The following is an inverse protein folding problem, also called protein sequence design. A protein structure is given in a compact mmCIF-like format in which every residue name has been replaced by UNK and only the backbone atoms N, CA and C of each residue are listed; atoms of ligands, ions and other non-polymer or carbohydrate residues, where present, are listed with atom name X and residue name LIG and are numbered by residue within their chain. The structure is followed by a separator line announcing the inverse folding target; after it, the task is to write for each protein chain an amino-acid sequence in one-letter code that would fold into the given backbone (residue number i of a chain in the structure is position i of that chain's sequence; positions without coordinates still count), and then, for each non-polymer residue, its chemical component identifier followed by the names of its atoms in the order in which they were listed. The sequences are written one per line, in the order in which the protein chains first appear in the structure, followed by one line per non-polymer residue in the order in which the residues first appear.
data_IF_934315490994
#
_entry.id   IF_934315490994
#
_cell.length_a   1.000
_cell.length_b   1.000
_cell.length_c   1.000
_cell.angle_alpha   90.00
_cell.angle_beta   90.00
_cell.angle_gamma   90.00
#
_symmetry.space_group_name_H-M   'P 1'
#
loop_
_entity.id
_entity.type
_entity.pdbx_description
1 polymer ?
#
# COMPACT_ATOMS: atom_id res chain seq x y z
N UNK A 1 -40.86 -52.24 -45.21
CA UNK A 1 -41.05 -51.25 -45.67
C UNK A 1 -39.49 -50.19 -45.05
N UNK A 2 -39.05 -48.96 -45.77
CA UNK A 2 -37.99 -48.59 -45.71
C UNK A 2 -37.43 -47.58 -45.13
N UNK A 3 -36.09 -47.68 -44.20
CA UNK A 3 -35.99 -46.48 -43.32
C UNK A 3 -36.03 -45.02 -43.53
N UNK A 4 -35.80 -45.04 -44.77
CA UNK A 4 -36.12 -43.65 -45.65
C UNK A 4 -37.40 -42.95 -45.47
N UNK A 5 -37.95 -43.33 -45.46
CA UNK A 5 -39.41 -42.96 -45.21
C UNK A 5 -40.20 -42.65 -43.66
N UNK A 6 -39.16 -42.96 -42.86
CA UNK A 6 -39.51 -42.71 -40.97
C UNK A 6 -38.68 -41.59 -41.12
N UNK A 7 -37.52 -41.31 -41.53
CA UNK A 7 -36.68 -40.06 -41.56
C UNK A 7 -37.41 -39.28 -42.58
N UNK A 8 -37.82 -39.25 -43.70
CA UNK A 8 -38.82 -37.98 -43.97
C UNK A 8 -40.53 -37.35 -43.06
N UNK A 9 -40.39 -38.69 -42.91
CA UNK A 9 -41.86 -38.53 -41.88
C UNK A 9 -41.56 -37.79 -40.30
N UNK A 10 -40.50 -38.31 -40.02
CA UNK A 10 -39.70 -37.58 -38.19
C UNK A 10 -39.69 -36.30 -39.16
N UNK A 11 -38.72 -35.74 -40.04
CA UNK A 11 -38.54 -34.48 -40.63
C UNK A 11 -39.68 -33.83 -41.28
N UNK A 12 -40.24 -33.84 -41.76
CA UNK A 12 -41.73 -33.42 -41.56
C UNK A 12 -42.64 -33.33 -40.65
N UNK A 13 -42.95 -34.08 -39.72
CA UNK A 13 -43.27 -33.89 -38.18
C UNK A 13 -42.73 -32.43 -37.65
N UNK A 14 -40.77 -32.56 -37.58
CA UNK A 14 -40.02 -31.60 -37.05
C UNK A 14 -40.58 -29.88 -37.60
N UNK A 15 -40.59 -29.96 -38.86
CA UNK A 15 -40.90 -29.04 -39.87
C UNK A 15 -42.62 -28.36 -39.33
N UNK A 16 -43.21 -29.14 -39.53
CA UNK A 16 -44.56 -28.94 -39.28
C UNK A 16 -45.10 -28.83 -37.69
N UNK A 17 -43.94 -29.26 -37.03
CA UNK A 17 -43.99 -28.37 -35.56
C UNK A 17 -43.66 -27.39 -35.16
N UNK A 18 -42.46 -26.87 -36.27
CA UNK A 18 -41.46 -25.59 -35.93
C UNK A 18 -42.26 -25.04 -36.43
N UNK A 19 -43.55 -25.01 -37.60
CA UNK A 19 -43.98 -23.90 -38.55
C UNK A 19 -45.49 -23.96 -37.32
N UNK A 20 -45.97 -24.74 -36.60
CA UNK A 20 -46.99 -24.44 -35.65
C UNK A 20 -46.60 -23.66 -34.56
N UNK A 21 -45.47 -23.42 -34.41
CA UNK A 21 -45.16 -22.18 -32.99
C UNK A 21 -45.47 -21.24 -33.43
N UNK A 22 -46.91 -20.89 -32.44
CA UNK A 22 -47.46 -19.50 -32.49
C UNK A 22 -46.07 -18.28 -31.97
N UNK A 23 -45.87 -17.14 -32.15
CA UNK A 23 -44.98 -16.07 -31.81
C UNK A 23 -45.19 -15.70 -30.62
N UNK A 24 -44.65 -16.92 -29.81
CA UNK A 24 -44.42 -16.27 -27.83
C UNK A 24 -44.06 -14.92 -28.03
N UNK A 25 -44.65 -13.96 -28.16
CA UNK A 25 -44.23 -12.70 -27.98
C UNK A 25 -43.45 -12.48 -26.53
N UNK A 26 -42.09 -13.32 -26.70
CA UNK A 26 -41.20 -12.63 -25.29
C UNK A 26 -40.97 -11.88 -25.42
N UNK A 27 -41.65 -11.05 -23.77
CA UNK A 27 -41.51 -9.66 -23.74
C UNK A 27 -39.84 -9.04 -23.54
N UNK A 28 -39.10 -8.86 -24.62
CA UNK A 28 -38.01 -8.36 -24.27
C UNK A 28 -38.02 -6.54 -23.63
N UNK A 29 -38.21 -7.20 -22.30
CA UNK A 29 -37.98 -5.91 -21.43
C UNK A 29 -37.25 -4.47 -21.63
N UNK A 30 -37.43 -3.24 -21.43
CA UNK A 30 -36.47 -2.57 -22.21
C UNK A 30 -34.95 -2.84 -21.97
N UNK A 31 -34.75 -3.32 -20.74
CA UNK A 31 -33.36 -3.30 -20.15
C UNK A 31 -32.85 -4.03 -21.56
N UNK A 32 -33.01 -5.00 -22.17
CA UNK A 32 -31.91 -5.85 -23.26
C UNK A 32 -31.82 -4.30 -24.42
N UNK A 33 -32.55 -3.86 -24.99
CA UNK A 33 -32.65 -2.86 -25.93
C UNK A 33 -31.21 -1.58 -25.04
N UNK A 34 -31.40 -1.61 -23.99
CA UNK A 34 -30.36 -0.92 -23.52
C UNK A 34 -29.34 -1.42 -23.03
N UNK A 35 -29.02 -2.75 -23.05
CA UNK A 35 -27.69 -3.47 -22.82
C UNK A 35 -27.01 -3.50 -24.41
N UNK A 36 -27.88 -3.76 -24.95
CA UNK A 36 -27.27 -3.64 -26.69
C UNK A 36 -26.80 -2.74 -26.58
N UNK A 37 -27.73 -1.45 -26.85
CA UNK A 37 -27.36 -0.06 -27.47
C UNK A 37 -25.79 0.38 -26.55
N UNK A 38 -26.34 0.12 -24.90
CA UNK A 38 -24.48 0.44 -24.05
C UNK A 38 -23.71 -0.16 -25.00
N UNK A 39 -23.72 -1.32 -24.89
CA UNK A 39 -22.87 -2.48 -25.36
C UNK A 39 -22.19 -2.20 -26.51
N UNK A 40 -22.98 -1.70 -27.52
CA UNK A 40 -22.22 -1.21 -29.12
C UNK A 40 -21.83 -0.17 -28.92
N UNK A 41 -22.64 1.38 -27.88
CA UNK A 41 -22.02 2.36 -27.95
C UNK A 41 -20.40 2.57 -26.81
N UNK A 42 -20.70 1.53 -26.38
CA UNK A 42 -19.10 1.73 -25.99
C UNK A 42 -17.96 0.77 -26.72
N UNK A 43 -18.45 -0.45 -27.58
CA UNK A 43 -17.58 -0.74 -28.45
C UNK A 43 -17.12 0.21 -29.76
N UNK A 44 -18.08 0.84 -29.83
CA UNK A 44 -17.89 1.91 -31.02
C UNK A 44 -16.72 3.02 -30.57
N UNK A 45 -17.05 3.72 -29.32
CA UNK A 45 -16.64 4.95 -29.45
C UNK A 45 -15.00 3.99 -28.58
N UNK A 46 -15.08 3.03 -28.14
CA UNK A 46 -13.35 2.51 -28.21
C UNK A 46 -12.95 2.19 -29.38
N UNK A 47 -13.63 1.34 -30.28
CA UNK A 47 -13.29 2.14 -31.95
C UNK A 47 -12.54 3.51 -32.60
N UNK A 48 -13.57 4.38 -32.14
CA UNK A 48 -13.56 6.00 -32.14
C UNK A 48 -12.42 6.46 -31.63
N UNK A 49 -12.08 6.01 -29.75
CA UNK A 49 -10.76 6.56 -29.44
C UNK A 49 -9.37 5.57 -29.73
N UNK A 50 -9.54 4.61 -30.39
CA UNK A 50 -8.51 3.49 -30.55
C UNK A 50 -7.99 4.47 -32.41
N UNK A 51 -9.12 4.69 -33.31
CA UNK A 51 -8.48 5.69 -34.40
C UNK A 51 -7.98 7.00 -34.07
N UNK A 52 -8.61 7.76 -33.34
CA UNK A 52 -8.07 8.94 -32.81
C UNK A 52 -7.02 8.69 -32.03
N UNK A 53 -6.54 7.83 -31.41
CA UNK A 53 -5.02 7.51 -30.88
C UNK A 53 -4.27 7.73 -31.67
N UNK A 54 -4.31 6.19 -32.76
CA UNK A 54 -3.97 6.20 -33.88
C UNK A 54 -3.60 7.59 -34.71
N UNK A 55 -4.46 8.19 -35.35
CA UNK A 55 -4.26 9.40 -35.91
C UNK A 55 -3.55 10.22 -35.23
N UNK A 56 -3.86 10.26 -33.82
CA UNK A 56 -2.84 11.58 -33.36
C UNK A 56 -1.56 11.01 -32.64
N UNK A 57 -1.33 10.01 -32.95
CA UNK A 57 0.21 9.29 -32.71
C UNK A 57 1.37 9.99 -33.39
N UNK A 58 1.30 10.72 -34.77
CA UNK A 58 2.31 11.25 -35.31
C UNK A 58 2.33 12.57 -35.09
N UNK A 59 1.29 13.40 -34.89
CA UNK A 59 1.27 14.79 -34.14
C UNK A 59 1.67 14.86 -32.67
N UNK A 60 1.42 13.84 -31.44
CA UNK A 60 2.39 13.61 -30.45
C UNK A 60 3.77 13.35 -30.90
N UNK A 61 4.05 12.50 -31.90
CA UNK A 61 5.48 12.07 -31.89
C UNK A 61 6.35 13.44 -32.58
N UNK A 62 5.74 14.28 -33.51
CA UNK A 62 6.07 15.55 -33.66
C UNK A 62 6.29 16.42 -32.63
N UNK A 63 4.96 16.51 -31.98
CA UNK A 63 5.45 17.31 -30.59
C UNK A 63 5.92 17.24 -29.87
N UNK A 64 6.40 15.57 -29.18
CA UNK A 64 7.52 15.00 -28.46
C UNK A 64 9.09 15.95 -29.67
N UNK A 65 8.94 15.34 -30.60
CA UNK A 65 10.58 15.74 -31.24
C UNK A 65 10.64 16.89 -30.81
N UNK A 66 9.65 18.59 -31.18
CA UNK A 66 9.87 19.51 -31.15
C UNK A 66 10.02 19.88 -29.78
N UNK A 67 9.27 19.67 -28.73
CA UNK A 67 9.99 19.62 -27.44
C UNK A 67 10.88 18.67 -27.23
N UNK A 68 11.69 17.83 -27.70
CA UNK A 68 12.93 17.02 -27.37
C UNK A 68 14.32 17.86 -27.90
N UNK A 69 13.64 18.77 -28.61
CA UNK A 69 14.96 19.95 -29.07
C UNK A 69 15.24 20.68 -28.07
N UNK A 70 14.35 21.05 -26.83
CA UNK A 70 14.83 21.41 -25.74
C UNK A 70 15.71 20.56 -24.48
N UNK A 71 15.26 19.23 -24.85
CA UNK A 71 16.23 18.14 -23.70
C UNK A 71 17.48 17.42 -24.68
N UNK A 72 18.54 18.05 -23.89
CA UNK A 72 19.73 17.79 -24.39
C UNK A 72 20.16 16.50 -25.16
N UNK A 73 20.78 16.23 -26.32
CA UNK A 73 20.73 14.61 -27.01
C UNK A 73 21.47 13.88 -25.80
N UNK A 74 20.72 12.32 -25.39
CA UNK A 74 21.17 11.98 -24.48
C UNK A 74 22.96 11.44 -25.48
N UNK A 75 23.50 11.88 -24.37
CA UNK A 75 25.25 11.36 -24.45
C UNK A 75 24.83 9.95 -24.45
N UNK A 76 25.36 8.71 -24.96
CA UNK A 76 25.22 7.37 -25.04
C UNK A 76 26.54 7.28 -23.40
N UNK A 77 25.77 6.94 -22.73
CA UNK A 77 27.13 6.57 -21.38
C UNK A 77 27.46 5.09 -21.57
N UNK A 78 28.74 4.86 -21.00
CA UNK A 78 29.15 4.35 -21.08
C UNK A 78 28.70 2.65 -20.63
N UNK A 79 27.44 2.92 -19.60
CA UNK A 79 26.86 2.20 -18.66
C UNK A 79 25.18 2.13 -18.97
N UNK A 80 24.83 0.93 -19.33
CA UNK A 80 23.24 0.51 -19.62
C UNK A 80 22.86 1.24 -18.26
N UNK A 81 22.98 0.37 -17.07
CA UNK A 81 22.17 -0.02 -16.09
C UNK A 81 22.97 0.38 -15.14
N UNK A 82 22.17 1.29 -14.05
CA UNK A 82 22.78 1.11 -12.53
C UNK A 82 22.42 1.06 -11.21
N UNK A 83 22.51 -0.29 -10.71
CA UNK A 83 21.98 -0.43 -9.71
C UNK A 83 22.40 0.08 -8.19
N UNK A 84 21.18 0.84 -7.51
CA UNK A 84 22.13 1.46 -6.11
C UNK A 84 21.30 0.28 -4.80
N UNK A 85 21.89 -0.16 -4.39
CA UNK A 85 21.70 -1.20 -3.22
C UNK A 85 21.87 -0.12 -1.76
N UNK A 86 20.78 0.49 -1.18
CA UNK A 86 21.20 0.76 0.29
C UNK A 86 20.69 -0.18 1.70
N UNK A 87 22.12 -0.23 2.47
CA UNK A 87 22.27 -0.86 3.80
C UNK A 87 21.56 0.07 4.43
N UNK A 88 20.52 0.15 5.75
CA UNK A 88 20.88 1.33 6.72
C UNK A 88 20.88 0.34 7.72
N UNK A 89 21.92 1.56 8.39
CA UNK A 89 22.82 0.95 9.67
C UNK A 89 24.45 0.08 9.16
N UNK A 90 23.93 0.07 8.05
CA UNK A 90 25.82 -0.79 7.91
C UNK A 90 26.91 -0.40 8.51
N UNK A 91 27.58 -0.75 9.29
CA UNK A 91 28.82 -0.14 9.57
C UNK A 91 30.13 -0.75 9.17
N UNK A 92 30.93 -0.32 8.67
CA UNK A 92 31.94 -0.69 7.64
C UNK A 92 32.95 -1.37 8.76
N UNK A 93 32.97 -1.27 10.05
CA UNK A 93 34.48 -2.12 10.96
C UNK A 93 33.47 -3.19 10.73
N UNK A 94 32.51 -3.90 11.06
CA UNK A 94 31.79 -4.95 11.19
C UNK A 94 31.69 -5.25 9.86
N UNK A 95 31.41 -4.65 8.60
CA UNK A 95 31.58 -5.36 7.59
C UNK A 95 33.37 -6.10 6.93
N UNK A 96 34.32 -5.33 7.59
CA UNK A 96 35.62 -5.58 6.74
C UNK A 96 35.88 -7.26 8.33
N UNK A 97 35.39 -7.31 9.41
CA UNK A 97 35.55 -8.40 10.05
C UNK A 97 34.87 -9.27 9.25
N UNK A 98 33.66 -9.00 9.15
CA UNK A 98 33.40 -10.30 8.80
C UNK A 98 33.20 -10.68 7.41
N UNK A 99 33.67 -9.61 6.10
CA UNK A 99 34.74 -10.39 5.35
C UNK A 99 35.33 -11.40 5.38
N UNK A 100 36.77 -10.74 6.59
CA UNK A 100 37.60 -11.31 6.81
C UNK A 100 37.48 -12.90 7.53
N UNK A 101 35.94 -13.04 8.52
CA UNK A 101 35.69 -14.32 8.73
C UNK A 101 35.09 -14.65 7.80
N UNK A 102 34.89 -14.61 6.48
CA UNK A 102 34.30 -15.29 5.36
C UNK A 102 32.95 -15.70 5.86
N UNK A 103 32.51 -14.75 6.29
CA UNK A 103 30.84 -14.47 6.95
C UNK A 103 30.24 -13.44 5.27
N UNK A 104 30.30 -12.68 4.88
CA UNK A 104 30.08 -12.14 3.60
C UNK A 104 30.77 -11.80 2.86
N UNK A 105 30.84 -13.52 1.72
CA UNK A 105 31.81 -13.85 0.37
C UNK A 105 31.43 -12.84 -0.61
N UNK A 106 30.11 -12.31 -0.68
CA UNK A 106 29.50 -11.39 -1.90
C UNK A 106 30.31 -10.33 -1.73
N UNK A 107 30.12 -9.58 -0.33
CA UNK A 107 31.02 -8.10 -0.01
C UNK A 107 32.31 -8.11 -0.57
N UNK A 108 33.01 -9.20 -0.09
CA UNK A 108 34.47 -9.61 -0.31
C UNK A 108 34.61 -9.68 -1.52
N UNK A 109 34.06 -10.19 -2.69
CA UNK A 109 34.12 -10.33 -4.10
C UNK A 109 34.11 -8.65 -4.69
N UNK A 110 32.75 -7.99 -4.18
CA UNK A 110 32.66 -6.60 -4.84
C UNK A 110 33.77 -5.69 -4.34
N UNK A 111 34.15 -6.15 -3.26
CA UNK A 111 35.63 -5.33 -2.84
C UNK A 111 36.81 -5.61 -3.57
N UNK A 112 37.05 -6.58 -4.09
CA UNK A 112 38.41 -7.40 -4.83
C UNK A 112 38.14 -6.70 -6.39
N UNK A 113 36.61 -7.07 -6.91
CA UNK A 113 36.49 -6.27 -8.28
C UNK A 113 36.06 -4.62 -8.69
N UNK A 114 36.19 -3.89 -7.13
CA UNK A 114 35.38 -2.49 -7.29
C UNK A 114 36.17 -1.63 -6.54
N UNK A 115 35.40 -0.98 -6.02
CA UNK A 115 35.82 0.04 -4.45
C UNK A 115 35.44 -0.52 -3.53
N UNK A 116 35.97 -0.27 -2.53
CA UNK A 116 35.63 -0.19 -1.19
C UNK A 116 36.00 0.64 0.01
N UNK A 117 35.37 1.52 -0.15
CA UNK A 117 36.11 2.67 0.93
C UNK A 117 34.88 2.99 2.09
N UNK A 118 35.56 3.93 2.92
CA UNK A 118 35.19 4.51 4.23
C UNK A 118 33.87 5.36 3.38
N UNK A 119 33.37 5.67 4.12
CA UNK A 119 32.28 7.11 3.44
C UNK A 119 31.75 7.69 5.11
N UNK A 120 32.12 8.98 5.09
CA UNK A 120 31.09 10.17 5.63
C UNK A 120 29.94 10.08 5.54
N UNK A 121 29.09 9.85 6.94
CA UNK A 121 28.06 9.93 7.18
C UNK A 121 27.38 11.20 7.08
N UNK A 122 26.23 11.78 7.17
CA UNK A 122 25.76 13.06 7.41
C UNK A 122 25.49 13.34 8.63
N UNK A 123 25.37 14.70 9.04
CA UNK A 123 25.34 15.43 10.28
C UNK A 123 23.61 15.86 10.33
N UNK A 124 22.49 15.76 11.25
CA UNK A 124 23.20 14.53 12.08
C UNK A 124 23.12 13.10 11.61
N UNK A 125 23.78 11.80 11.55
CA UNK A 125 24.31 10.82 11.67
C UNK A 125 22.98 9.71 11.79
N UNK A 126 21.85 10.12 11.58
CA UNK A 126 20.12 9.47 11.32
C UNK A 126 19.72 8.95 10.06
N UNK A 127 19.11 7.68 10.04
CA UNK A 127 18.54 7.81 8.46
C UNK A 127 17.78 8.90 8.06
N UNK A 128 16.84 9.67 8.18
CA UNK A 128 15.89 10.47 7.89
C UNK A 128 16.74 11.61 7.13
N UNK A 129 18.30 11.72 8.05
CA UNK A 129 19.06 12.95 7.52
C UNK A 129 19.72 12.19 6.20
N UNK A 130 20.25 11.17 6.49
CA UNK A 130 21.54 10.72 5.64
C UNK A 130 20.53 10.20 4.27
N UNK A 131 19.30 9.59 4.35
CA UNK A 131 18.54 8.89 3.15
C UNK A 131 18.50 10.29 1.98
N UNK A 132 17.89 11.35 2.61
CA UNK A 132 17.74 12.95 2.42
C UNK A 132 18.80 13.54 1.51
N UNK A 133 20.00 13.50 2.24
CA UNK A 133 21.27 14.13 1.67
C UNK A 133 21.77 12.85 0.41
N UNK A 134 21.44 11.66 0.69
CA UNK A 134 21.87 10.72 -0.15
C UNK A 134 20.82 10.96 -1.14
N UNK A 135 19.81 11.17 -1.39
CA UNK A 135 18.85 11.45 -2.54
C UNK A 135 18.91 12.89 -3.13
N UNK A 136 19.08 13.75 -2.53
CA UNK A 136 19.42 15.26 -2.98
C UNK A 136 20.83 15.89 -3.30
N UNK A 137 21.91 15.25 -3.02
CA UNK A 137 23.34 15.68 -2.86
C UNK A 137 23.11 17.34 -2.01
N UNK A 138 22.67 17.29 -1.13
CA UNK A 138 22.54 18.32 -0.18
C UNK A 138 22.52 18.00 1.34
N UNK A 139 22.93 18.95 1.99
CA UNK A 139 23.04 18.86 3.60
C UNK A 139 21.52 18.85 4.33
N UNK A 140 21.05 18.81 5.45
CA UNK A 140 20.06 19.21 6.25
C UNK A 140 19.51 20.19 6.20
N UNK A 141 20.57 21.23 6.37
CA UNK A 141 19.83 22.93 6.11
C UNK A 141 19.06 22.78 5.18
N UNK A 142 19.27 22.40 3.80
CA UNK A 142 19.31 22.37 2.12
C UNK A 142 17.85 21.69 2.31
N UNK A 143 18.14 20.36 2.34
CA UNK A 143 16.82 19.42 2.85
C UNK A 143 15.62 19.42 3.85
N UNK A 144 15.97 20.28 4.68
CA UNK A 144 15.30 20.12 6.00
C UNK A 144 14.88 18.87 7.10
N UNK A 145 15.54 17.69 6.80
CA UNK A 145 15.05 16.65 7.39
C UNK A 145 15.94 16.25 8.70
N UNK A 146 16.10 16.71 8.98
CA UNK A 146 16.69 16.73 10.31
C UNK A 146 17.10 15.46 11.53
N UNK A 147 15.54 14.92 11.31
CA UNK A 147 15.65 13.77 12.27
C UNK A 147 14.22 13.22 11.77
N UNK A 148 13.37 12.13 12.36
CA UNK A 148 12.42 11.34 12.17
C UNK A 148 11.08 12.38 12.57
N UNK A 149 11.26 13.58 13.61
CA UNK A 149 10.55 14.21 14.35
C UNK A 149 11.05 15.47 14.18
N UNK A 150 10.09 16.97 14.45
CA UNK A 150 10.08 18.25 14.39
C UNK A 150 8.91 18.44 15.64
N UNK A 151 9.30 19.53 16.17
CA UNK A 151 8.11 20.37 16.78
C UNK A 151 7.45 20.76 16.51
N UNK A 152 6.51 21.10 16.45
CA UNK A 152 5.09 21.83 15.93
C UNK A 152 5.71 23.00 16.39
N UNK A 153 5.82 24.47 16.13
CA UNK A 153 6.01 25.67 16.53
C UNK A 153 4.92 26.08 17.54
N UNK A 154 4.18 25.94 17.40
CA UNK A 154 3.02 26.59 18.29
C UNK A 154 2.72 25.31 19.32
N UNK A 155 2.55 24.75 19.38
CA UNK A 155 2.42 23.14 20.79
C UNK A 155 3.37 22.98 21.23
N UNK A 156 4.77 22.67 20.88
CA UNK A 156 6.12 22.34 21.09
C UNK A 156 5.51 20.78 21.15
N UNK A 157 4.67 19.74 20.62
CA UNK A 157 4.61 18.23 20.66
C UNK A 157 5.24 17.99 19.14
N UNK A 158 5.81 16.75 19.18
CA UNK A 158 6.74 15.95 18.17
C UNK A 158 5.96 15.88 16.91
N UNK A 159 6.17 16.11 15.44
CA UNK A 159 5.29 15.95 14.69
C UNK A 159 6.04 14.96 13.53
N UNK A 160 5.88 14.31 12.48
CA UNK A 160 6.49 13.92 11.57
C UNK A 160 7.09 14.83 10.68
N UNK A 161 9.00 14.73 10.35
CA UNK A 161 9.72 15.69 9.41
C UNK A 161 9.53 15.66 8.38
N UNK A 162 9.55 14.21 8.18
CA UNK A 162 8.83 14.07 6.56
C UNK A 162 7.82 14.45 5.93
N UNK A 163 6.25 13.80 6.40
CA UNK A 163 5.63 14.59 5.69
C UNK A 163 4.49 15.15 6.88
N UNK A 164 3.46 15.83 6.49
CA UNK A 164 2.13 16.41 7.36
C UNK A 164 1.07 15.59 6.50
N UNK A 165 0.53 15.27 7.59
CA UNK A 165 -0.63 14.56 7.04
C UNK A 165 -2.17 15.45 8.20
N UNK A 166 -3.26 15.71 7.56
CA UNK A 166 -4.55 16.37 7.84
C UNK A 166 -5.67 16.09 7.05
N UNK A 167 -6.51 16.47 7.70
CA UNK A 167 -7.90 16.36 7.16
C UNK A 167 -8.15 17.15 5.77
N UNK A 168 -8.86 16.58 5.36
CA UNK A 168 -9.69 17.51 3.76
C UNK A 168 -9.93 19.15 4.38
N UNK A 169 -9.17 20.07 3.47
CA UNK A 169 -9.42 21.51 2.99
C UNK A 169 -10.81 21.63 4.11
N UNK A 170 -11.61 21.36 3.14
CA UNK A 170 -12.84 21.60 3.30
C UNK A 170 -13.91 20.98 3.35
N UNK A 171 -14.35 20.54 4.58
CA UNK A 171 -15.75 20.08 5.39
C UNK A 171 -16.98 20.54 5.11
N UNK A 172 -17.85 19.50 4.74
CA UNK A 172 -19.19 20.23 5.50
C UNK A 172 -19.94 19.56 6.84
N UNK A 173 -20.19 20.19 7.70
CA UNK A 173 -20.80 19.70 8.82
C UNK A 173 -22.17 19.60 8.68
N UNK A 174 -22.81 17.85 8.93
CA UNK A 174 -23.89 17.81 8.88
C UNK A 174 -24.34 17.32 9.90
N UNK A 175 -25.34 17.82 11.21
CA UNK A 175 -25.05 17.29 12.61
C UNK A 175 -23.86 16.94 13.00
N UNK A 176 -24.38 15.91 13.54
CA UNK A 176 -22.60 15.17 13.77
C UNK A 176 -21.41 14.68 13.11
N UNK A 177 -22.06 14.81 11.73
CA UNK A 177 -20.75 14.10 10.39
C UNK A 177 -20.16 15.43 10.41
N UNK A 178 -18.61 14.94 9.89
CA UNK A 178 -18.19 15.85 8.87
C UNK A 178 -18.32 15.19 7.35
N UNK A 179 -18.43 15.84 6.42
CA UNK A 179 -18.50 15.19 5.00
C UNK A 179 -16.88 16.03 4.49
N UNK A 180 -16.40 15.39 3.87
CA UNK A 180 -15.17 15.54 3.20
C UNK A 180 -15.07 15.92 1.57
N UNK A 181 -15.21 17.45 1.68
CA UNK A 181 -15.64 17.72 0.15
C UNK A 181 -13.66 17.68 -0.58
N UNK A 182 -13.00 17.13 -0.34
CA UNK A 182 -12.03 17.02 -0.96
C UNK A 182 -11.03 15.62 -0.43
N UNK A 183 -9.59 15.94 -1.06
CA UNK A 183 -8.83 15.23 -0.28
C UNK A 183 -8.32 15.45 0.84
N UNK A 184 -7.76 14.42 1.51
CA UNK A 184 -6.99 14.91 2.60
C UNK A 184 -5.47 15.29 2.17
N UNK A 185 -5.58 16.16 3.34
CA UNK A 185 -4.22 17.10 3.30
C UNK A 185 -2.60 16.11 3.58
N UNK A 186 -1.97 16.23 2.28
CA UNK A 186 -0.73 15.27 2.21
C UNK A 186 0.74 15.91 1.97
N UNK A 187 1.42 16.38 2.29
CA UNK A 187 2.61 17.52 1.81
C UNK A 187 3.79 16.79 2.12
N UNK A 188 5.07 16.58 1.71
CA UNK A 188 5.86 16.31 2.05
C UNK A 188 6.86 17.32 2.34
N UNK A 189 7.46 17.65 3.93
CA UNK A 189 8.47 17.98 4.11
C UNK A 189 9.50 18.46 3.62
N UNK A 190 10.27 17.55 3.42
CA UNK A 190 11.60 17.40 2.22
C UNK A 190 11.58 18.52 1.58
N UNK A 191 12.83 18.98 1.65
CA UNK A 191 12.86 19.92 0.56
C UNK A 191 14.32 19.54 -0.81
N UNK A 192 14.31 20.23 -1.62
CA UNK A 192 15.54 19.69 -2.37
C UNK A 192 14.57 18.50 -3.19
N UNK A 193 15.36 18.67 -4.51
CA UNK A 193 15.09 17.92 -6.21
C UNK A 193 15.78 16.32 -5.78
N UNK A 194 15.25 15.03 -5.59
CA UNK A 194 15.88 14.16 -5.51
C UNK A 194 16.58 13.83 -7.27
N UNK A 195 17.91 13.02 -7.30
CA UNK A 195 18.47 12.84 -8.44
C UNK A 195 17.70 11.92 -9.34
N UNK A 196 16.67 11.18 -9.12
CA UNK A 196 15.76 10.82 -10.35
C UNK A 196 14.81 11.46 -10.69
N UNK A 197 14.48 12.10 -10.07
CA UNK A 197 13.39 13.33 -10.72
C UNK A 197 14.68 14.06 -11.96
N UNK A 198 16.17 14.13 -11.71
CA UNK A 198 16.64 14.83 -12.49
C UNK A 198 16.68 14.04 -14.00
N UNK A 199 17.07 13.08 -13.29
CA UNK A 199 16.93 11.61 -14.13
C UNK A 199 16.03 11.32 -14.92
N UNK A 200 14.62 11.61 -14.76
CA UNK A 200 13.46 11.82 -14.99
C UNK A 200 13.32 12.88 -16.09
N UNK A 201 13.95 14.08 -15.80
CA UNK A 201 13.93 15.40 -17.11
C UNK A 201 14.72 14.88 -18.23
N UNK A 202 15.28 14.10 -17.89
CA UNK A 202 16.45 13.95 -19.05
C UNK A 202 16.20 12.41 -19.74
N UNK A 203 14.85 12.16 -19.21
CA UNK A 203 14.04 10.97 -19.91
C UNK A 203 14.89 9.59 -19.34
N UNK A 204 15.85 9.29 -18.34
CA UNK A 204 16.15 8.56 -17.60
C UNK A 204 14.90 7.60 -16.56
N UNK A 205 14.57 6.40 -17.10
CA UNK A 205 13.33 5.73 -16.45
C UNK A 205 14.51 4.90 -15.57
N UNK A 206 13.78 5.40 -13.70
CA UNK A 206 14.10 4.88 -13.03
C UNK A 206 13.01 4.22 -11.98
N UNK A 207 13.59 3.20 -11.17
CA UNK A 207 12.59 2.35 -10.38
C UNK A 207 13.28 2.79 -8.87
N UNK A 208 12.35 2.96 -7.97
CA UNK A 208 12.69 3.43 -6.46
C UNK A 208 11.59 2.45 -5.57
N UNK A 209 12.42 1.33 -5.08
CA UNK A 209 11.94 0.24 -4.46
C UNK A 209 12.30 0.67 -3.25
N UNK A 210 11.64 0.75 -2.01
CA UNK A 210 11.42 1.26 -0.71
C UNK A 210 12.50 1.87 -0.04
N UNK A 211 12.97 2.56 -1.26
CA UNK A 211 14.03 4.45 -0.13
C UNK A 211 13.25 5.53 0.89
N UNK A 212 13.59 5.38 2.02
CA UNK A 212 13.34 5.81 3.14
C UNK A 212 13.27 7.30 2.49
N UNK A 213 11.95 8.06 3.05
CA UNK A 213 11.48 9.50 3.40
C UNK A 213 11.24 9.99 1.78
N UNK A 214 10.69 9.15 1.17
CA UNK A 214 10.08 9.20 -0.11
C UNK A 214 8.37 9.25 0.12
N UNK A 215 7.83 9.01 1.50
CA UNK A 215 6.38 9.74 1.31
C UNK A 215 5.90 11.35 1.81
N UNK A 216 5.19 11.19 1.65
CA UNK A 216 4.13 10.92 0.03
C UNK A 216 5.17 10.91 -0.93
N UNK A 217 4.82 10.10 -2.03
CA UNK A 217 5.48 9.47 -3.10
C UNK A 217 5.34 11.18 -4.28
N UNK A 218 6.93 11.36 -4.75
CA UNK A 218 6.99 12.71 -5.30
C UNK A 218 6.77 11.85 -6.82
N UNK A 219 6.32 12.64 -7.93
CA UNK A 219 5.65 12.60 -9.46
C UNK A 219 7.20 12.89 -10.09
N UNK A 220 7.74 11.58 -10.97
CA UNK A 220 8.70 11.72 -11.87
C UNK A 220 8.46 10.51 -13.08
N UNK A 221 9.41 10.51 -14.18
CA UNK A 221 9.41 9.80 -15.14
C UNK A 221 10.13 8.50 -14.67
N UNK A 222 9.23 7.79 -13.84
CA UNK A 222 9.78 6.38 -12.93
C UNK A 222 8.66 6.08 -11.90
N UNK A 223 9.11 4.46 -11.74
CA UNK A 223 7.99 3.80 -10.58
C UNK A 223 8.72 4.16 -9.52
N UNK A 224 7.95 4.75 -8.28
CA UNK A 224 8.35 4.60 -7.00
C UNK A 224 7.30 3.87 -6.11
N UNK A 225 7.89 3.23 -5.22
CA UNK A 225 7.23 2.55 -4.18
C UNK A 225 7.75 3.31 -2.44
N UNK A 226 6.89 4.02 -2.16
CA UNK A 226 7.70 5.01 -0.99
C UNK A 226 8.04 3.74 0.44
N UNK A 227 9.03 3.79 1.36
CA UNK A 227 9.73 3.41 1.80
C UNK A 227 9.42 3.72 3.85
N UNK A 228 10.73 3.35 4.57
CA UNK A 228 10.33 4.11 5.68
C UNK A 228 9.88 5.35 5.43
N UNK A 229 9.14 5.89 6.86
CA UNK A 229 8.46 7.00 7.14
C UNK A 229 6.98 7.06 6.62
N UNK A 230 6.84 6.44 5.08
CA UNK A 230 5.31 5.81 5.19
C UNK A 230 4.80 5.23 6.69
N UNK A 231 3.69 6.02 6.71
CA UNK A 231 2.43 6.28 8.53
C UNK A 231 1.77 4.60 7.60
N UNK A 232 1.44 4.09 9.15
CA UNK A 232 0.36 3.18 9.48
C UNK A 232 -0.63 3.54 9.01
N UNK A 233 -1.55 2.81 8.84
CA UNK A 233 -3.47 3.44 8.67
C UNK A 233 -3.54 4.80 9.94
N UNK A 234 -3.36 4.46 11.24
CA UNK A 234 -3.57 5.10 12.21
C UNK A 234 -2.41 6.44 12.01
N UNK A 235 -1.91 6.57 10.70
CA UNK A 235 -0.91 7.74 10.66
C UNK A 235 0.55 7.76 11.90
N UNK A 236 0.22 6.34 12.39
CA UNK A 236 1.92 6.34 13.29
C UNK A 236 3.32 5.96 12.42
N UNK A 237 4.33 5.53 12.96
CA UNK A 237 5.62 4.96 12.52
C UNK A 237 5.33 3.43 12.96
N UNK A 238 4.40 2.68 12.53
CA UNK A 238 4.51 1.32 12.62
C UNK A 238 4.40 1.04 14.66
N UNK A 239 3.34 1.35 15.21
CA UNK A 239 2.35 1.21 16.42
C UNK A 239 1.90 0.05 16.48
N UNK A 240 2.37 -0.83 16.91
CA UNK A 240 1.82 -2.73 16.65
C UNK A 240 0.60 -2.51 18.40
N UNK A 241 0.06 -3.85 18.53
CA UNK A 241 -0.61 -3.65 19.90
C UNK A 241 -0.52 -5.26 19.99
N UNK A 242 -0.44 -5.16 21.89
CA UNK A 242 0.50 -6.32 22.38
C UNK A 242 -0.74 -6.36 23.24
N UNK A 243 -1.48 -7.97 22.99
CA UNK A 243 -2.69 -8.09 24.25
C UNK A 243 -1.86 -9.19 25.15
N UNK A 244 -2.22 -9.21 26.15
CA UNK A 244 -1.80 -9.66 27.21
C UNK A 244 -2.60 -10.03 28.31
N UNK A 245 -2.17 -11.08 29.36
CA UNK A 245 -3.06 -11.36 30.48
C UNK A 245 -2.45 -10.96 31.64
N UNK A 246 -0.59 -11.18 31.40
CA UNK A 246 -0.07 -10.83 32.56
C UNK A 246 0.57 -9.81 33.14
N UNK A 247 0.22 -10.05 34.17
CA UNK A 247 -0.16 -8.29 35.43
C UNK A 247 0.93 -7.60 35.29
N UNK A 248 1.23 -6.27 35.84
CA UNK A 248 2.19 -5.65 35.58
C UNK A 248 3.14 -4.45 34.41
N UNK A 249 2.50 -5.18 33.31
CA UNK A 249 3.13 -4.51 31.83
C UNK A 249 2.67 -2.95 31.41
N UNK A 250 3.55 -2.55 30.95
CA UNK A 250 3.32 -1.19 30.61
C UNK A 250 2.74 -1.02 29.55
N UNK A 251 1.78 -0.35 30.12
CA UNK A 251 0.84 0.31 28.83
C UNK A 251 1.19 1.07 27.54
N UNK A 252 2.14 1.57 27.84
CA UNK A 252 3.09 2.26 27.01
C UNK A 252 4.20 1.49 26.72
N UNK A 253 4.50 0.59 26.15
CA UNK A 253 5.74 0.12 25.34
C UNK A 253 6.28 0.68 24.21
N UNK A 254 7.55 1.02 24.50
CA UNK A 254 8.52 1.64 23.45
C UNK A 254 7.82 1.07 21.79
N UNK A 255 7.06 2.04 20.68
CA UNK A 255 6.68 1.52 19.39
C UNK A 255 4.95 0.98 19.76
N UNK A 256 4.76 0.27 20.60
CA UNK A 256 3.37 -0.04 20.52
C UNK A 256 2.42 0.13 21.81
N UNK A 257 1.35 -0.26 21.81
CA UNK A 257 0.06 -0.41 22.77
C UNK A 257 -0.01 -1.49 23.52
N UNK A 258 0.23 -1.61 24.81
CA UNK A 258 0.28 -2.71 25.23
C UNK A 258 -1.86 -2.57 25.92
N UNK A 259 -2.87 -3.62 25.56
CA UNK A 259 -3.85 -4.06 25.67
C UNK A 259 -4.15 -4.87 27.06
N UNK A 260 -4.02 -4.79 28.23
CA UNK A 260 -4.38 -5.82 29.47
C UNK A 260 -5.72 -6.32 29.12
N UNK A 261 -5.41 -7.44 28.69
CA UNK A 261 -6.71 -8.50 29.00
C UNK A 261 -7.79 -9.03 30.29
N UNK A 262 -8.30 -8.68 30.67
CA UNK A 262 -9.23 -10.10 31.98
C UNK A 262 -9.46 -11.17 31.59
N UNK A 263 -9.39 -12.56 31.95
CA UNK A 263 -9.41 -13.65 31.63
C UNK A 263 -10.78 -14.47 31.97
N UNK A 264 -11.85 -14.16 31.44
CA UNK A 264 -13.23 -14.66 31.32
C UNK A 264 -13.70 -16.22 30.91
N UNK A 265 -12.73 -17.35 31.89
CA UNK A 265 -12.65 -18.41 31.04
C UNK A 265 -12.28 -18.95 29.59
N UNK A 266 -12.57 -19.23 28.77
CA UNK A 266 -11.92 -19.53 27.53
C UNK A 266 -11.63 -18.86 26.08
N UNK A 267 -12.61 -17.51 26.81
CA UNK A 267 -13.08 -16.28 25.31
C UNK A 267 -12.68 -15.26 26.18
N UNK A 268 -11.74 -14.04 25.20
CA UNK A 268 -11.67 -13.02 25.64
C UNK A 268 -12.22 -12.17 24.30
N UNK A 269 -12.95 -10.97 24.89
CA UNK A 269 -13.49 -10.23 24.01
C UNK A 269 -12.66 -8.65 24.07
N UNK A 270 -12.22 -8.45 22.82
CA UNK A 270 -11.21 -6.91 22.83
C UNK A 270 -11.31 -6.24 21.67
N UNK A 271 -10.42 -5.32 21.03
CA UNK A 271 -10.42 -4.88 20.37
C UNK A 271 -9.27 -4.51 19.47
N UNK A 272 -9.33 -4.34 17.66
CA UNK A 272 -8.28 -3.64 17.35
C UNK A 272 -8.21 -2.48 16.94
N UNK A 273 -7.51 -1.57 17.24
CA UNK A 273 -7.52 -0.21 17.31
C UNK A 273 -6.97 0.31 15.57
N UNK A 274 -7.83 0.93 14.83
CA UNK A 274 -7.82 1.89 13.49
C UNK A 274 -7.39 2.94 13.92
N UNK A 275 -7.61 3.80 12.71
CA UNK A 275 -7.10 4.84 12.34
C UNK A 275 -8.52 6.06 13.44
N UNK A 276 -7.95 6.90 13.22
CA UNK A 276 -8.88 8.53 14.11
C UNK A 276 -9.98 8.65 13.08
N UNK A 277 -11.32 8.86 13.57
CA UNK A 277 -12.43 9.23 12.76
C UNK A 277 -12.91 10.58 12.34
N UNK A 278 -12.12 11.14 11.52
CA UNK A 278 -12.51 12.36 10.96
C UNK A 278 -13.51 12.82 10.48
N UNK A 279 -14.11 11.77 10.32
CA UNK A 279 -16.18 11.90 9.52
C UNK A 279 -16.95 12.22 10.94
N UNK A 280 -16.48 12.25 11.62
CA UNK A 280 -16.84 12.78 13.58
C UNK A 280 -16.62 13.46 13.77
N UNK A 281 -17.82 14.83 14.40
CA UNK A 281 -17.42 15.85 15.02
C UNK A 281 -16.52 15.42 16.56
N UNK A 282 -16.85 14.43 17.16
CA UNK A 282 -16.35 14.11 17.94
C UNK A 282 -15.62 12.28 18.46
N UNK A 283 -15.05 11.90 16.44
CA UNK A 283 -14.78 10.81 16.21
C UNK A 283 -13.20 10.03 17.05
N UNK A 284 -13.59 9.68 17.96
CA UNK A 284 -11.93 9.25 18.80
C UNK A 284 -11.41 7.84 17.47
N UNK A 285 -10.76 7.21 17.91
CA UNK A 285 -10.02 6.17 16.98
C UNK A 285 -10.86 4.92 17.01
N UNK A 286 -11.19 4.79 15.76
CA UNK A 286 -11.96 3.44 15.33
C UNK A 286 -11.21 2.33 15.99
N UNK A 287 -11.86 1.04 16.18
CA UNK A 287 -12.18 0.23 17.06
C UNK A 287 -12.83 -0.96 15.93
N UNK A 288 -12.55 -2.05 15.92
CA UNK A 288 -13.25 -3.35 15.36
C UNK A 288 -13.21 -4.23 16.39
N UNK A 289 -14.19 -5.29 16.79
CA UNK A 289 -13.73 -6.72 17.46
C UNK A 289 -13.35 -7.20 17.04
N UNK A 290 -12.36 -8.01 18.29
CA UNK A 290 -11.50 -8.78 18.20
C UNK A 290 -12.16 -10.18 19.48
N UNK A 291 -12.24 -10.92 19.23
CA UNK A 291 -12.56 -12.43 19.81
C UNK A 291 -11.64 -13.66 19.41
N UNK A 292 -10.85 -13.81 20.86
CA UNK A 292 -9.91 -14.72 21.28
C UNK A 292 -10.39 -15.80 21.89
N UNK A 293 -10.50 -17.13 21.04
CA UNK A 293 -10.71 -18.22 21.76
C UNK A 293 -9.89 -19.33 22.28
N UNK A 294 -9.21 -19.37 23.35
CA UNK A 294 -8.14 -20.39 23.72
C UNK A 294 -8.20 -21.51 23.85
N UNK A 295 -7.66 -22.30 23.76
CA UNK A 295 -7.77 -24.09 23.43
C UNK A 295 -6.08 -24.65 24.60
N UNK A 296 -6.41 -24.63 25.70
CA UNK A 296 -5.30 -24.62 26.52
C UNK A 296 -5.09 -25.68 26.24
N UNK A 297 -5.21 -26.66 25.88
CA UNK A 297 -5.03 -28.19 26.27
C UNK A 297 -3.67 -28.16 24.63
N UNK A 298 -3.87 -27.68 23.75
CA UNK A 298 -3.17 -27.45 22.58
C UNK A 298 -2.08 -25.88 22.55
N UNK A 299 -2.46 -25.75 23.49
CA UNK A 299 -1.84 -24.11 23.89
C UNK A 299 -1.57 -23.16 22.40
N UNK A 300 -2.56 -23.24 21.80
CA UNK A 300 -3.12 -22.35 20.52
C UNK A 300 -4.61 -21.64 20.68
N UNK A 301 -4.78 -20.80 20.09
CA UNK A 301 -5.93 -19.54 19.74
C UNK A 301 -6.51 -19.83 18.83
N UNK A 302 -8.14 -19.14 18.51
CA UNK A 302 -8.53 -19.09 17.39
C UNK A 302 -8.95 -17.82 17.67
N UNK A 303 -8.78 -16.58 16.39
CA UNK A 303 -8.96 -15.46 16.47
C UNK A 303 -10.40 -15.63 15.84
N UNK A 304 -11.18 -14.40 15.65
CA UNK A 304 -12.12 -13.79 15.03
C UNK A 304 -12.03 -12.41 14.75
N UNK A 305 -12.34 -11.64 13.38
CA UNK A 305 -11.71 -10.40 13.42
C UNK A 305 -12.18 -9.26 12.42
N UNK A 306 -12.80 -9.02 11.61
CA UNK A 306 -13.32 -8.35 10.44
C UNK A 306 -14.20 -9.44 9.65
N UNK A 307 -14.68 -10.13 10.05
CA UNK A 307 -15.68 -11.72 9.80
C UNK A 307 -14.71 -12.73 9.57
N UNK A 308 -13.46 -12.47 10.05
CA UNK A 308 -12.25 -13.60 9.24
C UNK A 308 -12.20 -14.39 10.43
N UNK A 309 -11.93 -15.83 10.57
CA UNK A 309 -11.35 -16.79 11.52
C UNK A 309 -10.06 -17.55 11.57
N UNK A 310 -9.70 -17.50 12.19
CA UNK A 310 -8.10 -18.25 11.54
C UNK A 310 -7.28 -18.76 13.36
N UNK A 311 -6.65 -19.72 13.04
CA UNK A 311 -6.02 -20.67 14.26
C UNK A 311 -4.17 -19.84 14.36
N UNK A 312 -4.02 -20.10 15.53
CA UNK A 312 -2.58 -19.33 15.43
C UNK A 312 -1.83 -20.64 16.85
N UNK A 313 -0.72 -21.15 16.23
CA UNK A 313 0.16 -21.96 17.27
C UNK A 313 1.37 -21.05 17.65
N UNK A 314 1.94 -21.11 19.20
CA UNK A 314 3.34 -20.46 19.81
C UNK A 314 4.27 -20.27 18.42
N UNK A 315 4.52 -18.99 18.77
CA UNK A 315 6.09 -18.57 17.96
C UNK A 315 5.35 -18.79 16.37
N UNK A 316 4.45 -18.42 16.08
CA UNK A 316 3.91 -18.28 14.64
C UNK A 316 3.24 -16.81 14.24
N UNK A 317 3.23 -16.49 12.67
CA UNK A 317 2.30 -15.28 12.30
C UNK A 317 1.16 -16.05 11.87
N UNK A 318 -0.01 -15.30 11.49
CA UNK A 318 -1.01 -15.34 10.77
C UNK A 318 -0.29 -15.29 9.13
N UNK A 319 -1.40 -15.45 8.67
CA UNK A 319 -1.55 -14.87 6.92
C UNK A 319 -1.75 -13.28 7.33
N UNK A 320 -1.57 -12.62 5.78
CA UNK A 320 -2.02 -11.34 6.56
C UNK A 320 -3.64 -11.34 6.27
N UNK A 321 -3.96 -10.27 7.46
CA UNK A 321 -5.76 -9.94 7.67
C UNK A 321 -5.97 -8.73 6.68
N UNK A 322 -6.94 -8.92 6.00
CA UNK A 322 -7.38 -7.46 5.85
C UNK A 322 -8.79 -6.82 6.71
N UNK A 323 -8.40 -5.80 6.94
CA UNK A 323 -9.06 -5.28 8.44
C UNK A 323 -9.97 -4.00 7.76
N UNK A 324 -11.41 -3.76 7.98
CA UNK A 324 -12.23 -3.03 7.48
C UNK A 324 -12.97 -2.29 8.77
N UNK A 325 -12.50 -0.65 9.23
CA UNK A 325 -13.15 0.19 9.68
C UNK A 325 -13.76 0.85 9.09
N UNK A 326 -15.21 0.96 9.88
CA UNK A 326 -16.25 2.06 9.31
C UNK A 326 -16.36 3.35 10.09
N UNK A 327 -16.14 3.96 9.03
CA UNK A 327 -15.69 5.73 9.39
C UNK A 327 -17.21 5.84 9.62
N UNK A 328 -18.46 5.88 8.48
CA UNK A 328 -19.19 6.22 9.15
C UNK A 328 -20.34 5.24 8.03
N UNK A 329 -21.68 5.74 7.90
CA UNK A 329 -22.67 5.43 7.27
C UNK A 329 -22.50 4.33 6.39
N UNK A 330 -21.72 5.01 5.40
CA UNK A 330 -21.60 4.21 3.88
C UNK A 330 -19.60 4.19 3.88
N UNK A 331 -18.81 5.23 4.73
CA UNK A 331 -17.49 4.62 4.41
C UNK A 331 -16.95 3.96 4.85
N UNK A 332 -15.84 3.48 4.84
CA UNK A 332 -14.89 1.95 5.15
C UNK A 332 -13.31 2.94 4.87
N UNK A 333 -12.81 2.28 5.81
CA UNK A 333 -10.89 2.58 5.62
C UNK A 333 -10.43 0.74 6.15
N UNK A 334 -9.89 0.08 4.88
CA UNK A 334 -8.98 -0.89 5.22
C UNK A 334 -7.63 -0.70 5.23
N UNK A 335 -7.46 -1.79 5.98
CA UNK A 335 -5.94 -1.76 6.59
C UNK A 335 -5.67 -3.38 6.64
N UNK A 336 -4.59 -3.69 6.74
CA UNK A 336 -3.95 -5.41 6.88
C UNK A 336 -2.84 -5.48 7.61
N UNK A 337 -3.18 -6.56 8.53
CA UNK A 337 -2.12 -6.59 9.77
C UNK A 337 -1.93 -8.21 9.82
N UNK A 338 -0.88 -8.68 10.50
CA UNK A 338 -0.73 -9.71 11.20
C UNK A 338 -0.57 -9.88 12.53
N UNK A 339 -0.96 -11.07 13.09
CA UNK A 339 -0.91 -10.89 14.35
C UNK A 339 -0.05 -12.62 14.87
N UNK A 340 0.73 -12.49 15.69
CA UNK A 340 1.58 -13.26 16.36
C UNK A 340 1.26 -14.15 17.57
N UNK A 341 1.62 -15.01 17.16
CA UNK A 341 1.53 -15.71 19.06
C UNK A 341 2.77 -16.08 19.30
N UNK A 342 3.07 -15.49 20.53
CA UNK A 342 4.00 -15.63 21.52
C UNK A 342 3.61 -17.14 22.24
N UNK A 343 3.02 -16.91 22.69
CA UNK A 343 2.84 -17.93 23.99
C UNK A 343 1.32 -17.46 24.34
N UNK A 344 0.61 -18.89 24.75
CA UNK A 344 -1.13 -18.90 24.90
C UNK A 344 -1.17 -19.48 26.11
N UNK A 345 -0.40 -19.77 27.37
CA UNK A 345 -0.32 -20.43 28.28
C UNK A 345 1.21 -20.48 29.14
N UNK A 346 1.00 -19.94 30.25
CA UNK A 346 -0.30 -20.27 31.28
C UNK A 346 -0.90 -18.53 31.01
N UNK A 347 -0.29 -17.54 30.39
CA UNK A 347 -0.78 -16.46 29.81
C UNK A 347 -0.71 -15.70 28.29
N UNK A 348 -1.90 -15.34 27.86
CA UNK A 348 -1.52 -15.09 26.60
C UNK A 348 -0.83 -13.98 26.16
N UNK A 349 0.12 -13.80 25.04
CA UNK A 349 0.92 -13.22 24.54
C UNK A 349 1.05 -12.93 23.41
N UNK A 350 0.05 -11.91 22.73
CA UNK A 350 -0.26 -11.76 21.78
C UNK A 350 0.22 -10.67 20.83
N UNK A 351 0.87 -10.41 19.83
CA UNK A 351 1.15 -8.98 19.28
C UNK A 351 -0.09 -9.38 17.53
N UNK A 352 -0.29 -7.75 17.64
CA UNK A 352 -1.05 -7.74 16.22
C UNK A 352 0.19 -6.64 15.60
N UNK A 353 0.72 -6.66 14.21
CA UNK A 353 1.70 -5.90 13.93
C UNK A 353 0.56 -4.35 13.60
N UNK A 354 1.71 -3.50 13.62
CA UNK A 354 0.71 -1.87 12.81
C UNK A 354 -0.44 -2.50 12.18
N UNK A 355 -1.29 -1.80 12.10
CA UNK A 355 -2.31 -1.56 10.53
C UNK A 355 -1.70 -0.71 9.71
N UNK A 356 -1.32 -1.59 8.69
CA UNK A 356 -1.35 -0.85 7.35
C UNK A 356 -2.29 -0.87 6.48
N UNK A 357 -1.79 -0.11 5.46
CA UNK A 357 -2.41 0.48 4.29
C UNK A 357 -2.34 -0.58 3.58
N UNK A 358 -3.94 -1.00 2.97
CA UNK A 358 -4.26 -1.74 2.33
C UNK A 358 -3.95 -1.05 0.66
N UNK A 359 -3.10 -2.07 0.09
CA UNK A 359 -2.25 -2.03 -1.20
C UNK A 359 -3.32 -1.89 -2.10
N UNK A 360 -4.45 -2.52 -2.02
CA UNK A 360 -5.74 -2.51 -2.55
C UNK A 360 -6.86 -1.70 -3.13
N UNK A 361 -6.67 -0.98 -1.80
CA UNK A 361 -7.70 0.00 -1.71
C UNK A 361 -6.89 0.73 -0.24
N UNK A 362 -5.72 1.93 -0.73
CA UNK A 362 -5.00 2.74 0.12
C UNK A 362 -6.11 4.06 0.25
N UNK A 363 -5.76 4.51 1.14
CA UNK A 363 -6.30 5.77 1.68
C UNK A 363 -5.93 7.31 0.50
N UNK A 364 -4.41 7.04 0.93
CA UNK A 364 -3.64 7.89 0.19
C UNK A 364 -2.43 7.42 -0.73
N UNK A 365 -1.86 8.00 -1.67
CA UNK A 365 -1.22 7.43 -2.31
C UNK A 365 0.54 7.32 -1.94
N UNK A 366 1.25 6.35 -1.79
CA UNK A 366 1.96 5.56 -1.40
C UNK A 366 2.90 5.00 -2.61
N UNK A 367 2.34 4.97 -3.62
CA UNK A 367 3.03 4.19 -4.77
C UNK A 367 2.93 5.41 -6.08
N UNK A 368 3.55 5.55 -7.26
CA UNK A 368 3.42 5.93 -8.37
C UNK A 368 4.23 5.14 -9.68
N UNK A 369 3.44 5.20 -10.42
CA UNK A 369 1.84 5.87 -11.19
C UNK A 369 0.78 5.29 -10.18
N UNK A 370 0.02 6.17 -9.41
CA UNK A 370 -0.88 5.59 -8.77
C UNK A 370 -2.13 4.03 -9.35
N UNK A 371 -1.97 3.98 -10.87
CA UNK A 371 -2.33 3.20 -11.40
C UNK A 371 -1.80 1.68 -11.31
N UNK A 372 -0.37 1.40 -10.56
CA UNK A 372 0.24 0.43 -10.33
C UNK A 372 -0.12 -0.26 -9.37
N UNK A 373 -0.48 -1.48 -9.46
CA UNK A 373 -1.19 -2.65 -8.35
C UNK A 373 0.11 -3.01 -7.72
N UNK A 374 0.45 -3.09 -6.43
CA UNK A 374 0.87 -4.03 -5.80
C UNK A 374 0.00 -5.53 -5.12
N UNK A 375 0.46 -6.31 -5.95
CA UNK A 375 -0.69 -7.46 -5.75
C UNK A 375 0.55 -8.70 -4.94
N UNK A 376 -0.57 -9.31 -4.28
CA UNK A 376 0.10 -9.55 -2.85
C UNK A 376 0.55 -11.69 -3.85
N UNK A 377 1.65 -11.55 -2.75
CA UNK A 377 2.40 -12.36 -2.65
C UNK A 377 1.12 -13.90 -2.32
N UNK A 378 0.75 -14.63 -3.19
CA UNK A 378 -0.12 -15.60 -2.49
C UNK A 378 0.97 -16.16 -1.25
#
# INVERSE_FOLDING_TARGET
MSWKNCRLFVLTILFISLACISPVEAYIGPGAGFAFLSSFLILALSFLLAIFSLLAWPFRLLAKTLVRRKSQPRRKGNIDRVIILGLDGLDPGLTEQFMAEGKLPHFQRLKEVGTFAPLATSYPPISPAAWSSFMTGVDSSRHNIFDFFTRDPRTYLPVLSSAEIGPASRTLSLGKYRIPLGKPKVKLLRKSKPFWIILGEHDIFSSIIRVPITFPPEKFKGVLLSGMCAPDLRGTQGTFSHYTTSKGVDVNKEGGVCIPLVREGHRIHTHLHGPENTLHKNGGALKIPLEILMDEKKNRIQIRVSGQQFSLEPRTYSPWIRVSFRAGLISKVHGICRFYLNDATPELDLYATPVQIDPDDPPFPFLIPSSTRCTWPN
#
